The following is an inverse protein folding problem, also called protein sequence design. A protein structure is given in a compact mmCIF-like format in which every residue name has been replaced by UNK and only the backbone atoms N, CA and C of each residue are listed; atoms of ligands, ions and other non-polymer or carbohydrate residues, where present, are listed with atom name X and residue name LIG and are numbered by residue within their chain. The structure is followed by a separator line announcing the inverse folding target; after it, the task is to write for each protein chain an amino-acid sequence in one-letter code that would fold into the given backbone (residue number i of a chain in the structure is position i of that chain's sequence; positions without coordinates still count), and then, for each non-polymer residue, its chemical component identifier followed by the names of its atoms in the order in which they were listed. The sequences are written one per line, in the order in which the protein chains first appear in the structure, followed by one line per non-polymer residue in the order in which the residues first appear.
data_IF_411128005764
#
_entry.id   IF_411128005764
#
_cell.length_a   1.000
_cell.length_b   1.000
_cell.length_c   1.000
_cell.angle_alpha   90.00
_cell.angle_beta   90.00
_cell.angle_gamma   90.00
#
_symmetry.space_group_name_H-M   'P 1'
#
loop_
_entity.id
_entity.type
_entity.pdbx_description
1 polymer ?
#
# COMPACT_ATOMS: atom_id res chain seq x y z
N UNK A 1 4.56 5.52 1.65
CA UNK A 1 3.33 5.51 2.45
C UNK A 1 3.34 4.18 3.38
N UNK A 2 2.68 4.73 4.59
CA UNK A 2 2.81 3.88 5.67
C UNK A 2 1.32 4.53 7.09
N UNK A 3 1.00 3.83 7.57
CA UNK A 3 -0.07 4.57 8.98
C UNK A 3 -1.41 3.88 8.80
N UNK A 4 -2.22 3.97 8.74
CA UNK A 4 -3.39 3.25 8.71
C UNK A 4 -5.14 3.79 8.22
N UNK A 5 -5.83 3.16 7.86
CA UNK A 5 -5.61 1.43 8.03
C UNK A 5 -4.93 1.41 6.29
N UNK A 6 -4.03 -0.17 6.18
CA UNK A 6 -3.50 -0.32 4.86
C UNK A 6 -4.84 -0.91 3.74
N UNK A 7 -6.06 -0.85 4.03
CA UNK A 7 -7.32 -1.23 3.53
C UNK A 7 -7.68 -0.02 2.76
N UNK A 8 -7.47 0.94 2.89
CA UNK A 8 -8.18 2.30 2.78
C UNK A 8 -7.33 3.18 2.77
N UNK A 9 -6.94 4.05 3.52
CA UNK A 9 -6.00 5.54 3.53
C UNK A 9 -4.57 5.00 2.52
N UNK A 10 -4.00 4.46 3.41
CA UNK A 10 -3.05 3.62 2.70
C UNK A 10 -3.01 3.28 0.98
N UNK A 11 -3.62 2.14 1.14
CA UNK A 11 -3.79 1.71 -0.31
C UNK A 11 -4.58 2.78 -1.49
N UNK A 12 -5.37 3.59 -1.01
CA UNK A 12 -6.15 5.06 -1.87
C UNK A 12 -4.77 6.03 -2.03
N UNK A 13 -3.55 6.57 -1.15
CA UNK A 13 -2.77 6.99 -1.34
C UNK A 13 -1.84 6.88 -1.95
N UNK A 14 -1.87 5.37 -1.90
CA UNK A 14 -0.03 5.11 -2.97
C UNK A 14 -0.35 4.89 -4.43
N UNK A 15 -2.05 4.49 -4.80
CA UNK A 15 -2.57 4.40 -5.68
C UNK A 15 -2.78 5.38 -6.42
N UNK A 16 -2.97 6.66 -5.73
CA UNK A 16 -3.05 7.93 -5.99
C UNK A 16 -2.05 8.67 -6.77
N UNK A 17 -0.64 8.07 -5.84
CA UNK A 17 0.74 8.66 -6.26
C UNK A 17 1.05 7.65 -7.37
N UNK A 18 0.63 6.69 -7.83
CA UNK A 18 1.37 5.95 -8.77
C UNK A 18 0.40 6.82 -9.68
N UNK A 19 -0.57 6.35 -10.04
CA UNK A 19 -1.67 7.44 -11.11
C UNK A 19 -1.15 8.72 -11.50
N UNK A 20 -0.32 9.44 -10.24
CA UNK A 20 0.68 10.95 -11.16
C UNK A 20 2.11 10.42 -11.17
N UNK A 21 2.38 9.92 -11.24
CA UNK A 21 3.52 9.55 -11.49
C UNK A 21 4.75 9.44 -10.76
N UNK A 22 4.42 9.55 -9.84
CA UNK A 22 4.80 10.29 -8.10
C UNK A 22 5.68 8.17 -7.79
N UNK A 23 6.71 8.73 -7.68
CA UNK A 23 7.52 7.64 -6.97
C UNK A 23 7.20 7.58 -5.33
N UNK A 24 6.28 6.19 -5.25
CA UNK A 24 6.18 5.80 -4.04
C UNK A 24 6.08 4.34 -3.93
N UNK A 25 6.37 3.94 -2.30
CA UNK A 25 6.77 2.83 -1.76
C UNK A 25 5.79 2.34 -0.84
N UNK A 26 5.04 1.07 -1.08
CA UNK A 26 4.07 1.07 0.53
C UNK A 26 5.10 0.23 1.81
N UNK A 27 5.09 0.52 2.81
CA UNK A 27 5.98 -0.32 4.12
C UNK A 27 5.25 -0.58 4.06
N UNK A 28 4.99 -2.57 3.78
CA UNK A 28 4.12 -3.88 4.50
C UNK A 28 3.81 -4.10 6.11
N UNK A 29 5.27 -3.89 6.41
CA UNK A 29 5.53 -4.10 8.37
C UNK A 29 5.05 -3.01 8.90
N UNK A 30 4.78 -1.44 8.41
CA UNK A 30 4.24 -0.64 9.33
C UNK A 30 2.75 0.02 8.57
N UNK A 31 2.03 -1.09 8.36
CA UNK A 31 0.74 -0.74 7.91
C UNK A 31 -0.29 -1.81 8.91
N UNK A 32 -1.58 -1.98 8.40
CA UNK A 32 -2.52 -2.42 9.05
C UNK A 32 -3.61 -2.58 8.44
N UNK A 33 -4.31 -3.17 8.00
CA UNK A 33 -5.37 -3.33 7.73
C UNK A 33 -6.72 -2.91 7.70
N UNK A 34 -8.01 -2.96 8.38
CA UNK A 34 -9.19 -3.22 8.99
C UNK A 34 -9.90 -4.31 9.42
N UNK A 35 -9.49 -5.24 8.34
CA UNK A 35 -9.42 -6.64 8.39
C UNK A 35 -9.12 -7.84 7.46
N UNK A 36 -8.25 -9.20 7.88
CA UNK A 36 -7.82 -9.67 7.12
C UNK A 36 -7.72 -10.03 5.59
N UNK A 37 -9.20 -10.00 5.60
CA UNK A 37 -9.70 -10.47 3.79
C UNK A 37 -9.03 -8.61 3.39
N UNK A 38 -10.07 -7.61 3.58
CA UNK A 38 -9.38 -6.40 3.29
C UNK A 38 -8.22 -5.87 2.89
N UNK A 39 -7.15 -6.62 3.59
CA UNK A 39 -5.30 -6.90 3.28
C UNK A 39 -5.24 -7.56 1.97
N UNK A 40 -5.67 -8.37 2.16
CA UNK A 40 -5.41 -9.31 1.31
C UNK A 40 -6.09 -8.31 -0.33
N UNK A 41 -7.16 -8.12 -0.43
CA UNK A 41 -7.59 -6.99 -1.50
C UNK A 41 -6.91 -6.02 -1.69
N UNK A 42 -6.79 -5.07 -0.76
CA UNK A 42 -6.25 -3.88 -0.74
C UNK A 42 -4.17 -4.22 -1.65
N UNK A 43 -3.55 -5.59 -1.33
CA UNK A 43 -2.63 -5.90 -1.88
C UNK A 43 -2.52 -6.27 -3.15
N UNK A 44 -3.21 -7.04 -3.65
CA UNK A 44 -3.91 -7.50 -4.97
C UNK A 44 -4.24 -6.04 -5.28
N UNK A 45 -4.85 -5.07 -5.55
CA UNK A 45 -5.10 -4.22 -6.08
C UNK A 45 -3.75 -3.33 -6.32
N UNK A 46 -2.89 -3.36 -4.85
CA UNK A 46 -1.36 -2.57 -5.44
C UNK A 46 -0.36 -2.98 -6.36
N UNK A 47 -0.64 -4.61 -6.52
CA UNK A 47 0.04 -5.09 -7.36
C UNK A 47 0.09 -5.14 -8.44
N UNK A 48 -1.25 -5.27 -8.36
CA UNK A 48 -2.24 -5.06 -10.14
C UNK A 48 -1.69 -3.67 -10.28
N UNK A 49 -1.69 -2.43 -9.83
CA UNK A 49 -1.53 -1.46 -10.19
C UNK A 49 -0.16 -1.08 -10.49
N UNK A 50 0.99 -1.73 -10.35
CA UNK A 50 2.67 -1.93 -9.85
C UNK A 50 2.82 -0.70 -9.11
N UNK A 51 2.00 -0.72 -7.92
CA UNK A 51 2.95 -0.02 -6.68
C UNK A 51 3.93 -1.36 -6.17
N UNK A 52 4.90 -0.25 -5.82
CA UNK A 52 5.98 -1.24 -5.04
C UNK A 52 5.61 -1.74 -3.57
N UNK A 53 5.77 -2.37 -3.26
CA UNK A 53 5.62 -2.67 -1.80
C UNK A 53 6.97 -3.27 -1.43
N UNK A 54 7.29 -3.06 -0.06
CA UNK A 54 8.90 -3.29 0.48
C UNK A 54 8.92 -3.78 2.13
N UNK A 55 9.47 -4.04 2.62
CA UNK A 55 9.70 -3.96 4.35
C UNK A 55 10.65 -2.71 4.54
N UNK A 56 10.01 -2.25 5.99
CA UNK A 56 11.04 -1.06 6.19
C UNK A 56 12.51 -1.29 6.82
N UNK A 57 13.00 -3.13 6.53
CA UNK A 57 14.75 -3.02 6.46
C UNK A 57 14.81 -2.68 5.27
N UNK A 58 14.27 -2.54 4.04
CA UNK A 58 14.65 -2.69 2.45
C UNK A 58 15.17 -0.95 2.14
N UNK A 59 15.02 -0.32 2.58
CA UNK A 59 14.99 1.17 2.65
C UNK A 59 16.18 1.94 2.73
#
# INVERSE_FOLDING_TARGET
VVGIAESHCVKATALDAHASGLAARVLIDLTVPVSPEQGAAARSDLDAAGVMMVASTEI
#
